data_IF_508514332354
#
_entry.id   IF_508514332354
#
_cell.length_a   1.000
_cell.length_b   1.000
_cell.length_c   1.000
_cell.angle_alpha   90.00
_cell.angle_beta   90.00
_cell.angle_gamma   90.00
#
_symmetry.space_group_name_H-M   'P 1'
#
loop_
_entity.id
_entity.type
_entity.pdbx_description
1 polymer ?
#
# COMPACT_ATOMS: atom_id res chain seq x y z
N UNK A 1 -40.42 65.01 2.10
CA UNK A 1 -40.09 65.14 3.32
C UNK A 1 -39.94 63.96 3.96
N UNK A 2 -38.80 63.41 4.09
CA UNK A 2 -39.09 62.22 5.09
C UNK A 2 -39.25 61.29 5.81
N UNK A 3 -38.99 59.91 6.11
CA UNK A 3 -37.91 59.91 6.62
C UNK A 3 -37.13 57.92 6.50
N UNK A 4 -36.24 57.79 6.01
CA UNK A 4 -35.58 56.63 6.09
C UNK A 4 -36.08 55.38 6.91
N UNK A 5 -36.30 54.13 6.63
CA UNK A 5 -35.69 53.15 7.26
C UNK A 5 -34.79 52.13 7.02
N UNK A 6 -33.90 52.65 8.07
CA UNK A 6 -32.60 52.10 7.92
C UNK A 6 -32.71 50.37 8.84
N UNK A 7 -32.49 49.46 7.96
CA UNK A 7 -32.10 48.00 8.83
C UNK A 7 -31.08 48.36 9.96
N UNK A 8 -31.42 47.92 10.88
CA UNK A 8 -30.35 47.74 11.91
C UNK A 8 -29.55 46.45 11.82
N UNK A 9 -28.38 46.38 10.95
CA UNK A 9 -27.27 45.61 11.03
C UNK A 9 -26.80 45.07 12.37
N UNK A 10 -26.95 44.15 12.74
CA UNK A 10 -25.92 43.90 14.13
C UNK A 10 -25.44 43.27 14.01
N UNK A 11 -23.98 43.51 13.94
CA UNK A 11 -22.94 43.23 14.33
C UNK A 11 -22.70 42.96 15.36
N UNK A 12 -22.23 41.49 15.52
CA UNK A 12 -21.92 40.52 16.54
C UNK A 12 -20.48 41.05 16.79
N UNK A 13 -19.96 41.57 17.78
CA UNK A 13 -18.63 41.76 17.58
C UNK A 13 -18.09 40.80 18.67
N UNK A 14 -18.03 39.75 18.54
CA UNK A 14 -17.16 38.65 19.60
C UNK A 14 -15.39 39.31 19.82
N UNK A 15 -15.53 40.15 20.51
CA UNK A 15 -13.79 40.08 21.09
C UNK A 15 -13.35 38.90 21.99
N UNK A 16 -12.68 38.23 20.94
CA UNK A 16 -11.92 37.28 21.84
C UNK A 16 -10.58 38.11 22.40
N UNK A 17 -11.09 38.11 23.65
CA UNK A 17 -9.62 38.06 24.60
C UNK A 17 -8.73 37.41 24.61
N UNK A 18 -7.63 37.12 24.10
CA UNK A 18 -6.97 36.16 24.12
C UNK A 18 -6.22 36.67 25.18
N UNK A 19 -6.26 35.84 26.27
CA UNK A 19 -5.47 36.25 27.69
C UNK A 19 -3.57 35.72 27.34
N UNK A 20 -3.27 36.57 26.95
CA UNK A 20 -1.61 36.34 27.25
C UNK A 20 -1.08 36.57 28.67
N UNK A 21 -0.93 35.22 29.13
CA UNK A 21 -0.16 34.84 30.57
C UNK A 21 1.41 35.02 30.00
N UNK A 22 1.40 36.03 29.94
CA UNK A 22 3.22 36.32 29.45
C UNK A 22 4.07 35.93 31.51
N UNK A 23 4.59 34.66 31.26
CA UNK A 23 5.18 34.02 32.23
C UNK A 23 6.46 34.74 32.28
N UNK A 24 6.64 35.71 32.82
CA UNK A 24 7.78 36.63 32.96
C UNK A 24 8.48 35.78 34.24
N UNK A 25 9.99 34.54 33.98
CA UNK A 25 10.65 33.89 34.74
C UNK A 25 11.35 35.61 34.77
N UNK A 26 11.58 35.55 36.32
CA UNK A 26 13.00 36.68 36.51
C UNK A 26 14.08 35.86 36.56
N UNK A 27 14.89 36.12 35.17
CA UNK A 27 16.32 36.14 34.77
C UNK A 27 16.92 36.67 36.68
N UNK A 28 17.24 35.63 37.64
CA UNK A 28 18.08 36.14 38.02
C UNK A 28 19.41 35.81 37.34
N UNK A 29 20.17 37.42 37.12
CA UNK A 29 21.57 36.70 36.54
C UNK A 29 21.70 37.25 38.02
N UNK A 30 22.42 36.17 38.84
CA UNK A 30 23.59 36.30 40.08
C UNK A 30 24.84 36.46 39.40
N UNK A 31 25.63 37.47 39.51
CA UNK A 31 26.97 37.61 38.82
C UNK A 31 27.72 37.48 40.10
N UNK A 32 27.71 36.05 40.77
CA UNK A 32 29.04 35.97 42.03
C UNK A 32 29.97 36.58 41.45
N UNK A 33 30.73 37.67 41.69
CA UNK A 33 32.17 37.92 41.09
C UNK A 33 33.24 36.96 42.22
N UNK A 34 32.91 35.62 42.16
CA UNK A 34 34.38 35.16 42.75
C UNK A 34 35.48 35.64 42.08
N UNK A 35 36.57 36.77 42.90
CA UNK A 35 37.75 36.75 42.40
C UNK A 35 38.49 35.37 42.33
N UNK A 36 38.44 34.85 41.30
CA UNK A 36 39.26 34.02 41.34
C UNK A 36 40.47 34.12 40.48
N UNK A 37 41.84 33.79 40.71
CA UNK A 37 43.20 34.19 40.19
C UNK A 37 43.04 33.77 38.69
N UNK A 38 42.88 34.44 37.97
CA UNK A 38 42.65 34.76 36.11
C UNK A 38 43.87 33.78 35.63
N UNK A 39 44.90 33.04 36.38
CA UNK A 39 45.96 32.26 35.74
C UNK A 39 45.86 30.89 35.55
N UNK A 40 44.63 30.12 36.55
CA UNK A 40 44.11 29.06 36.33
C UNK A 40 43.04 28.34 36.20
N UNK A 41 42.53 29.73 36.16
CA UNK A 41 40.51 29.18 35.59
C UNK A 41 40.69 29.49 33.98
N UNK A 42 41.56 29.74 33.56
CA UNK A 42 41.68 29.86 31.98
C UNK A 42 42.61 28.34 31.28
N UNK A 43 42.63 27.67 31.76
CA UNK A 43 42.78 26.04 31.18
C UNK A 43 41.84 25.01 30.91
N UNK A 44 40.49 25.53 30.90
CA UNK A 44 39.29 25.01 30.46
C UNK A 44 38.95 25.02 29.19
N UNK A 45 39.17 23.60 28.27
CA UNK A 45 39.59 23.32 26.82
C UNK A 45 37.76 23.85 26.93
N UNK A 46 37.57 24.60 25.90
CA UNK A 46 36.43 24.93 25.10
C UNK A 46 35.59 23.65 24.33
N UNK A 47 36.39 22.29 24.16
CA UNK A 47 35.78 21.40 23.38
C UNK A 47 35.75 20.43 24.82
N UNK A 48 34.36 20.31 24.62
CA UNK A 48 34.08 19.28 25.06
C UNK A 48 33.83 17.77 25.13
N UNK A 49 35.06 17.19 25.54
CA UNK A 49 35.64 15.85 25.42
C UNK A 49 34.39 14.76 25.62
N UNK A 50 33.52 14.69 24.81
CA UNK A 50 32.63 13.66 24.71
C UNK A 50 33.26 12.37 24.18
N UNK A 51 33.35 10.95 24.65
CA UNK A 51 33.29 9.65 24.28
C UNK A 51 31.81 9.51 23.07
N UNK A 52 32.89 9.64 21.94
CA UNK A 52 31.73 9.31 20.56
C UNK A 52 31.00 8.08 21.40
N UNK A 53 29.55 8.38 21.02
CA UNK A 53 28.61 7.19 21.10
C UNK A 53 29.38 6.27 20.23
N UNK A 54 29.43 4.81 20.99
CA UNK A 54 29.70 3.32 20.07
C UNK A 54 28.33 3.02 18.93
N UNK A 55 29.09 3.09 17.62
CA UNK A 55 27.88 2.94 16.98
C UNK A 55 27.06 1.45 16.72
N UNK A 56 28.15 0.62 17.60
CA UNK A 56 27.28 -0.76 17.67
C UNK A 56 26.89 -1.45 19.03
N UNK A 57 26.93 -0.56 19.71
CA UNK A 57 25.76 -0.29 20.87
C UNK A 57 24.52 -1.69 20.72
N UNK A 58 23.75 -1.00 19.41
CA UNK A 58 22.29 -0.94 19.35
C UNK A 58 22.47 -2.04 18.05
N UNK A 59 23.04 -2.92 17.73
CA UNK A 59 23.00 -3.86 16.64
C UNK A 59 21.97 -4.67 16.37
N UNK A 60 21.21 -5.25 17.89
CA UNK A 60 20.24 -6.00 17.44
C UNK A 60 18.66 -5.20 17.28
N UNK A 61 18.50 -3.96 17.88
CA UNK A 61 17.33 -2.73 17.51
C UNK A 61 17.48 -2.64 15.58
N UNK A 62 18.93 -2.45 15.26
CA UNK A 62 18.92 -2.09 13.78
C UNK A 62 18.69 -3.07 13.35
N UNK A 63 19.30 -4.37 13.13
CA UNK A 63 18.99 -5.37 12.70
C UNK A 63 16.88 -5.67 12.89
N UNK A 64 16.90 -5.68 13.62
CA UNK A 64 15.20 -5.49 13.90
C UNK A 64 14.50 -4.62 12.85
N UNK A 65 15.45 -3.49 12.91
CA UNK A 65 14.36 -2.19 12.00
C UNK A 65 14.74 -2.31 10.55
N UNK A 66 16.15 -2.83 10.14
CA UNK A 66 16.18 -3.19 8.97
C UNK A 66 15.16 -4.39 8.13
N UNK A 67 15.09 -5.63 9.17
CA UNK A 67 14.29 -6.44 9.19
C UNK A 67 12.89 -6.19 8.66
N UNK A 68 12.13 -5.08 9.37
CA UNK A 68 10.84 -4.89 9.49
C UNK A 68 10.89 -3.84 8.16
N UNK A 69 11.86 -2.93 7.70
CA UNK A 69 12.14 -2.36 6.82
C UNK A 69 12.02 -3.45 5.14
N UNK A 70 12.49 -4.28 5.40
CA UNK A 70 12.71 -5.27 4.12
C UNK A 70 11.24 -5.84 4.07
N UNK A 71 10.60 -6.57 5.08
CA UNK A 71 9.13 -7.22 5.31
C UNK A 71 8.26 -5.42 4.76
N UNK A 72 8.19 -4.98 5.01
CA UNK A 72 7.48 -3.65 4.52
C UNK A 72 7.48 -3.45 3.39
N UNK A 73 8.77 -2.65 2.90
CA UNK A 73 8.78 -2.77 1.69
C UNK A 73 8.56 -4.19 0.77
N UNK A 74 9.37 -5.06 1.35
CA UNK A 74 8.83 -6.58 0.27
C UNK A 74 7.73 -6.94 0.07
N UNK A 75 6.55 -6.76 0.73
CA UNK A 75 5.10 -7.03 1.19
C UNK A 75 4.43 -6.21 0.36
N UNK A 76 5.05 -4.81 0.25
CA UNK A 76 4.31 -3.17 -0.58
C UNK A 76 4.79 -3.72 -2.29
N UNK A 77 6.16 -3.97 -2.37
CA UNK A 77 6.17 -4.73 -3.83
C UNK A 77 5.51 -5.85 -4.39
N UNK A 78 5.03 -6.65 -3.69
CA UNK A 78 4.25 -7.68 -3.76
C UNK A 78 3.10 -7.75 -4.47
N UNK A 79 2.36 -6.49 -3.38
CA UNK A 79 0.95 -6.64 -3.68
C UNK A 79 0.82 -5.62 -4.90
N UNK A 80 2.19 -4.47 -5.28
CA UNK A 80 1.62 -3.80 -6.74
C UNK A 80 1.93 -4.44 -7.68
N UNK A 81 2.92 -5.49 -7.70
CA UNK A 81 3.09 -6.33 -9.10
C UNK A 81 1.32 -7.65 -8.44
N UNK A 82 1.10 -8.41 -7.67
CA UNK A 82 0.05 -8.94 -8.20
C UNK A 82 -0.84 -7.93 -8.55
N UNK A 83 -1.10 -6.68 -8.02
CA UNK A 83 -2.44 -5.76 -8.90
C UNK A 83 -2.09 -5.70 -10.25
N UNK A 84 -0.73 -5.08 -10.25
CA UNK A 84 -0.36 -5.05 -12.17
C UNK A 84 -0.76 -6.42 -12.81
N UNK A 85 -0.63 -7.57 -11.95
CA UNK A 85 -1.24 -8.90 -12.95
C UNK A 85 -2.26 -8.75 -12.92
N UNK A 86 -3.54 -8.73 -11.73
CA UNK A 86 -4.39 -8.71 -11.83
C UNK A 86 -5.59 -7.36 -12.85
N UNK A 87 -4.85 -6.30 -13.25
CA UNK A 87 -5.34 -5.42 -14.33
C UNK A 87 -4.58 -6.02 -15.34
N UNK A 88 -3.99 -7.29 -15.61
CA UNK A 88 -3.87 -7.34 -17.14
C UNK A 88 -5.14 -7.02 -18.40
N UNK A 89 -4.70 -7.40 -19.09
CA UNK A 89 -5.89 -7.60 -20.13
C UNK A 89 -6.54 -9.22 -20.27
N UNK A 90 -5.17 -9.70 -20.03
CA UNK A 90 -5.49 -11.30 -20.13
C UNK A 90 -6.77 -11.48 -19.23
N UNK A 91 -6.04 -11.60 -18.33
CA UNK A 91 -6.98 -11.84 -16.89
C UNK A 91 -7.99 -10.82 -16.88
N UNK A 92 -8.38 -9.55 -17.30
CA UNK A 92 -9.90 -9.30 -17.26
C UNK A 92 -10.52 -10.02 -18.22
N UNK A 93 -9.84 -10.13 -19.67
CA UNK A 93 -10.64 -10.86 -20.83
C UNK A 93 -11.24 -12.45 -20.13
N UNK A 94 -10.33 -13.71 -19.49
CA UNK A 94 -10.29 -14.48 -18.84
C UNK A 94 -11.74 -14.47 -18.14
N UNK A 95 -11.69 -13.64 -17.58
CA UNK A 95 -12.67 -13.05 -15.94
C UNK A 95 -14.01 -13.06 -16.58
N UNK A 96 -14.14 -12.13 -17.90
CA UNK A 96 -15.13 -11.97 -18.45
C UNK A 96 -15.47 -13.01 -19.26
N UNK A 97 -14.48 -13.89 -20.22
CA UNK A 97 -15.27 -15.20 -20.54
C UNK A 97 -16.05 -16.35 -19.58
N UNK A 98 -15.24 -16.15 -18.73
CA UNK A 98 -15.91 -17.30 -17.28
C UNK A 98 -17.52 -16.39 -16.90
N UNK A 99 -17.61 -14.85 -17.00
CA UNK A 99 -18.30 -14.60 -16.46
C UNK A 99 -19.98 -14.67 -17.26
N UNK A 100 -19.81 -15.44 -18.82
CA UNK A 100 -20.41 -15.87 -20.04
C UNK A 100 -20.86 -17.32 -19.94
N UNK A 101 -19.71 -18.35 -19.80
CA UNK A 101 -19.39 -19.24 -19.88
C UNK A 101 -20.56 -20.19 -19.01
N UNK A 102 -21.58 -20.83 -19.83
CA UNK A 102 -22.60 -22.07 -19.18
C UNK A 102 -22.22 -22.52 -17.83
N UNK A 103 -21.37 -23.28 -18.65
CA UNK A 103 -20.50 -24.80 -17.58
C UNK A 103 -20.04 -23.99 -16.24
N UNK A 104 -19.10 -22.82 -16.30
CA UNK A 104 -18.93 -21.55 -15.09
C UNK A 104 -20.36 -21.34 -14.48
N UNK A 105 -21.12 -20.69 -14.73
CA UNK A 105 -22.02 -20.58 -14.14
C UNK A 105 -23.06 -21.86 -14.16
N UNK A 106 -22.95 -23.06 -14.22
CA UNK A 106 -23.81 -23.67 -13.85
C UNK A 106 -23.04 -24.40 -11.79
N UNK A 107 -21.66 -24.24 -11.96
CA UNK A 107 -20.78 -24.49 -10.86
C UNK A 107 -20.40 -23.32 -9.54
N UNK A 108 -20.16 -22.26 -10.42
CA UNK A 108 -20.06 -20.96 -9.53
C UNK A 108 -21.49 -20.27 -9.04
N UNK A 109 -22.53 -20.13 -10.00
CA UNK A 109 -23.49 -19.50 -10.13
C UNK A 109 -23.73 -17.98 -10.76
N UNK A 110 -24.18 -17.12 -10.80
CA UNK A 110 -23.76 -15.49 -11.50
C UNK A 110 -23.01 -14.74 -10.71
N UNK A 111 -23.13 -13.29 -10.99
CA UNK A 111 -21.64 -12.67 -10.10
C UNK A 111 -20.18 -13.22 -10.21
N UNK A 112 -19.36 -13.58 -10.89
CA UNK A 112 -18.45 -14.38 -10.73
C UNK A 112 -17.39 -13.24 -10.69
N UNK A 113 -16.92 -13.35 -9.57
CA UNK A 113 -15.80 -12.29 -9.25
C UNK A 113 -14.41 -13.02 -9.00
N UNK A 114 -13.32 -12.30 -8.42
CA UNK A 114 -12.06 -12.98 -7.78
C UNK A 114 -12.43 -13.71 -6.19
N UNK A 115 -11.91 -14.11 -5.74
CA UNK A 115 -12.30 -14.91 -4.52
C UNK A 115 -11.49 -14.08 -3.41
N UNK A 116 -11.87 -13.30 -2.69
CA UNK A 116 -11.11 -12.17 -1.82
C UNK A 116 -10.83 -11.16 -1.73
N UNK A 117 -10.82 -9.71 -0.77
CA UNK A 117 -10.67 -8.73 -0.89
C UNK A 117 -9.18 -8.29 -1.71
N UNK A 118 -8.63 -8.99 -1.74
CA UNK A 118 -6.98 -8.95 -2.24
C UNK A 118 -6.68 -10.20 -2.91
N UNK A 119 -6.99 -9.85 -4.68
CA UNK A 119 -7.42 -11.18 -5.36
C UNK A 119 -5.81 -11.62 -5.47
N UNK A 120 -5.26 -13.19 -5.39
CA UNK A 120 -3.83 -13.15 -6.04
C UNK A 120 -3.69 -13.99 -7.12
N UNK A 121 -2.95 -13.32 -8.03
CA UNK A 121 -2.99 -14.11 -9.22
C UNK A 121 -0.93 -14.34 -9.61
N UNK A 122 -1.36 -15.98 -9.33
CA UNK A 122 0.06 -17.08 -8.86
C UNK A 122 0.40 -17.21 -10.70
N UNK A 123 1.85 -17.61 -11.13
CA UNK A 123 2.44 -18.04 -12.10
C UNK A 123 2.61 -16.38 -12.39
N UNK A 124 3.75 -17.05 -13.82
CA UNK A 124 4.32 -15.95 -14.53
C UNK A 124 3.06 -15.44 -15.98
N UNK A 125 3.22 -14.43 -15.82
CA UNK A 125 2.23 -13.78 -16.56
C UNK A 125 3.45 -12.50 -17.56
N UNK A 126 3.73 -13.08 -18.38
CA UNK A 126 4.71 -12.14 -19.33
C UNK A 126 4.36 -12.11 -20.98
N UNK A 127 3.62 -10.78 -20.84
CA UNK A 127 2.62 -10.34 -21.99
C UNK A 127 3.99 -10.01 -23.10
N UNK A 128 4.87 -9.80 -22.68
CA UNK A 128 5.94 -9.13 -23.89
C UNK A 128 6.80 -10.84 -24.24
N UNK A 129 7.19 -11.09 -23.35
CA UNK A 129 7.83 -12.60 -24.14
C UNK A 129 6.91 -13.83 -24.47
N UNK A 130 5.58 -13.25 -24.33
CA UNK A 130 4.57 -14.47 -25.40
C UNK A 130 4.36 -15.44 -24.16
N UNK A 131 4.74 -15.73 -23.12
CA UNK A 131 4.19 -16.38 -21.82
C UNK A 131 3.65 -16.30 -21.02
N UNK A 132 2.47 -17.43 -20.68
CA UNK A 132 1.06 -16.92 -20.20
C UNK A 132 1.08 -18.11 -19.31
N UNK A 133 1.42 -18.33 -18.32
CA UNK A 133 0.81 -19.61 -16.88
C UNK A 133 0.63 -19.16 -15.90
N UNK A 134 -1.07 -18.90 -15.83
CA UNK A 134 -1.22 -18.18 -14.40
C UNK A 134 -2.65 -19.04 -13.89
N UNK A 135 -2.40 -18.69 -12.58
CA UNK A 135 -3.36 -19.70 -11.19
C UNK A 135 -4.30 -18.22 -10.85
N UNK A 136 -5.53 -18.70 -10.78
CA UNK A 136 -6.28 -17.24 -9.97
C UNK A 136 -7.61 -17.96 -9.24
N UNK A 137 -7.78 -17.37 -8.37
CA UNK A 137 -9.22 -17.89 -8.00
C UNK A 137 -10.56 -17.05 -7.78
N UNK A 138 -11.64 -17.28 -8.07
CA UNK A 138 -12.96 -17.10 -8.61
C UNK A 138 -13.94 -17.47 -7.83
N UNK A 139 -14.75 -16.88 -7.24
CA UNK A 139 -16.11 -16.69 -6.50
C UNK A 139 -16.82 -16.06 -7.16
N UNK A 140 -18.15 -17.44 -7.01
CA UNK A 140 -19.78 -16.79 -7.69
C UNK A 140 -21.05 -16.81 -6.34
N UNK A 141 -22.08 -16.61 -6.87
CA UNK A 141 -23.07 -16.50 -6.34
C UNK A 141 -23.14 -17.58 -5.46
N UNK A 142 -23.07 -18.72 -5.38
CA UNK A 142 -23.03 -19.99 -4.94
C UNK A 142 -22.04 -20.18 -3.39
N UNK A 143 -21.27 -19.14 -3.23
CA UNK A 143 -20.26 -18.81 -2.54
C UNK A 143 -19.36 -20.01 -2.44
N UNK A 144 -19.24 -20.91 -3.43
CA UNK A 144 -17.72 -21.69 -3.50
C UNK A 144 -17.15 -20.76 -4.84
N UNK A 145 -15.90 -21.57 -4.22
CA UNK A 145 -14.37 -21.21 -4.71
C UNK A 145 -13.89 -22.19 -5.59
N UNK A 146 -13.27 -21.00 -7.01
CA UNK A 146 -13.30 -21.77 -7.96
C UNK A 146 -11.65 -21.52 -9.01
N UNK A 147 -10.83 -22.76 -8.80
CA UNK A 147 -9.37 -22.12 -9.40
C UNK A 147 -8.99 -22.18 -10.49
N UNK A 148 -8.64 -21.04 -11.01
CA UNK A 148 -9.20 -20.59 -13.00
C UNK A 148 -7.37 -21.08 -12.98
N UNK A 149 -6.92 -22.02 -14.36
CA UNK A 149 -5.95 -22.08 -14.99
C UNK A 149 -5.88 -22.14 -16.36
N UNK A 150 -4.95 -21.11 -16.77
CA UNK A 150 -4.73 -20.61 -17.95
C UNK A 150 -3.06 -20.71 -18.43
N UNK A 151 -3.16 -22.10 -19.31
CA UNK A 151 -1.72 -21.37 -20.19
C UNK A 151 -1.54 -21.32 -21.90
N UNK A 152 -1.07 -20.09 -21.77
CA UNK A 152 -1.19 -19.84 -23.18
C UNK A 152 0.45 -19.40 -23.64
N UNK A 153 0.91 -19.63 -25.34
CA UNK A 153 2.41 -19.20 -25.20
C UNK A 153 1.83 -18.10 -26.88
N UNK A 154 2.85 -17.56 -27.35
CA UNK A 154 3.49 -16.91 -28.57
C UNK A 154 4.40 -17.26 -28.55
N UNK A 155 5.16 -17.49 -30.01
CA UNK A 155 6.33 -16.93 -30.76
C UNK A 155 7.04 -15.83 -30.76
N UNK A 156 6.22 -15.31 -31.15
CA UNK A 156 6.43 -13.59 -32.12
C UNK A 156 5.20 -12.69 -31.75
N UNK A 157 5.17 -11.53 -31.76
CA UNK A 157 4.38 -10.48 -31.30
C UNK A 157 3.21 -10.32 -32.12
N UNK A 158 3.30 -10.71 -33.33
CA UNK A 158 2.83 -10.87 -34.49
C UNK A 158 2.04 -11.90 -34.65
N UNK A 159 2.15 -12.83 -33.89
CA UNK A 159 1.39 -14.34 -34.02
C UNK A 159 0.38 -14.19 -32.38
N UNK A 160 -0.82 -14.62 -33.00
CA UNK A 160 -1.71 -14.81 -31.92
C UNK A 160 -1.70 -15.98 -30.88
N UNK A 161 -2.07 -15.90 -29.27
CA UNK A 161 -1.69 -16.49 -28.61
C UNK A 161 -2.53 -18.43 -28.50
N UNK A 162 -1.76 -18.79 -28.76
CA UNK A 162 -2.39 -19.98 -28.62
C UNK A 162 -2.46 -20.93 -26.96
N UNK A 163 -3.77 -21.04 -26.43
CA UNK A 163 -4.29 -21.57 -25.14
C UNK A 163 -4.01 -22.95 -25.50
N UNK A 164 -3.24 -23.26 -24.65
CA UNK A 164 -3.14 -25.18 -24.71
C UNK A 164 -3.79 -24.86 -23.24
N UNK A 165 -4.07 -24.91 -22.12
CA UNK A 165 -4.61 -24.94 -21.58
C UNK A 165 -5.59 -24.09 -20.89
N UNK A 166 -7.03 -24.35 -20.38
CA UNK A 166 -7.67 -23.29 -19.85
C UNK A 166 -8.81 -24.09 -18.98
N UNK A 167 -8.59 -24.07 -18.07
CA UNK A 167 -9.47 -25.48 -17.18
C UNK A 167 -10.26 -24.56 -15.67
N UNK A 168 -11.11 -24.80 -15.26
CA UNK A 168 -11.48 -24.38 -13.94
C UNK A 168 -12.34 -25.27 -12.96
N UNK A 169 -11.43 -25.41 -12.36
CA UNK A 169 -11.17 -26.21 -10.93
C UNK A 169 -12.95 -25.86 -9.74
N UNK A 170 -13.35 -26.49 -9.66
CA UNK A 170 -14.28 -26.21 -8.38
C UNK A 170 -14.86 -27.40 -7.46
N UNK A 171 -13.89 -27.52 -6.17
CA UNK A 171 -14.16 -28.80 -5.78
C UNK A 171 -13.06 -29.53 -6.17
N UNK A 172 -13.97 -31.15 -6.45
CA UNK A 172 -13.52 -32.36 -7.34
C UNK A 172 -13.70 -32.38 -8.82
N UNK A 173 -14.49 -31.64 -8.96
CA UNK A 173 -14.53 -31.18 -10.51
C UNK A 173 -13.80 -30.28 -11.05
N UNK A 174 -13.35 -31.00 -12.08
CA UNK A 174 -12.45 -29.95 -13.18
C UNK A 174 -13.33 -30.07 -14.39
N UNK A 175 -13.56 -28.79 -14.60
CA UNK A 175 -13.75 -28.77 -16.29
C UNK A 175 -12.88 -28.58 -17.58
N UNK A 176 -12.74 -28.10 -18.30
CA UNK A 176 -12.45 -27.83 -19.99
C UNK A 176 -12.79 -27.15 -20.55
N UNK A 177 -12.57 -25.82 -20.44
CA UNK A 177 -13.19 -24.34 -20.98
C UNK A 177 -13.30 -24.34 -22.02
N UNK A 178 -11.94 -24.87 -22.91
CA UNK A 178 -11.63 -24.61 -24.36
C UNK A 178 -12.77 -25.39 -25.01
N UNK A 179 -13.02 -26.85 -24.74
CA UNK A 179 -14.08 -27.36 -25.31
C UNK A 179 -15.34 -26.72 -25.79
N UNK A 180 -15.72 -25.42 -24.91
CA UNK A 180 -17.06 -24.61 -25.16
C UNK A 180 -16.90 -23.95 -26.32
N UNK A 181 -15.98 -23.66 -26.82
CA UNK A 181 -15.68 -22.58 -28.03
C UNK A 181 -15.79 -23.51 -29.89
N UNK A 182 -16.31 -24.39 -29.25
CA UNK A 182 -16.26 -25.11 -30.79
C UNK A 182 -18.41 -25.58 -31.11
#
# INVERSE_FOLDING_TARGET
MNSSLLVRSTRILVSRRISSSSILFPRYFATNVVNKNVNDELKKPLRIERELPDPTKDKYKQRIGFAAFVIAVGSSLALIFNYEKTESPIVVNTLYYLRRSPRTRELLGDNIEFDGIIPWVYGELNQVAGNVNIKFHIKGSNNVSGTVKLIADRKNREEEFLIHQWTLTVGDKQIDLLSEEQ
#
